data_IF_449337959374
#
_entry.id   IF_449337959374
#
_cell.length_a   1.000
_cell.length_b   1.000
_cell.length_c   1.000
_cell.angle_alpha   90.00
_cell.angle_beta   90.00
_cell.angle_gamma   90.00
#
_symmetry.space_group_name_H-M   'P 1'
#
loop_
_entity.id
_entity.type
_entity.pdbx_description
1 polymer ?
2 non-polymer ?
3 non-polymer ?
4 non-polymer ?
5 water ?
#
# COMPACT_ATOMS: atom_id res chain seq x y z
N UNK A 1 5.40 -17.03 19.29
CA UNK A 1 4.75 -15.71 18.97
C UNK A 1 5.25 -15.36 17.56
N UNK A 2 4.67 -14.33 16.95
CA UNK A 2 4.78 -14.03 15.49
C UNK A 2 6.18 -13.49 15.26
N UNK A 3 7.08 -14.18 14.53
CA UNK A 3 8.46 -13.71 14.42
C UNK A 3 8.64 -12.54 13.43
N UNK A 4 7.60 -12.12 12.70
CA UNK A 4 7.63 -10.97 11.73
C UNK A 4 7.24 -9.65 12.43
N UNK A 5 6.87 -9.73 13.70
CA UNK A 5 6.51 -8.51 14.43
C UNK A 5 7.80 -7.70 14.55
N UNK A 6 7.62 -6.39 14.45
CA UNK A 6 8.67 -5.35 14.39
C UNK A 6 8.08 -4.10 15.02
N UNK A 7 8.88 -3.42 15.80
CA UNK A 7 8.49 -2.13 16.36
C UNK A 7 7.71 -2.35 17.66
N UNK A 8 7.55 -1.26 18.43
CA UNK A 8 6.73 -1.28 19.64
C UNK A 8 5.24 -1.47 19.34
N UNK A 9 4.48 -1.71 20.41
CA UNK A 9 3.02 -1.94 20.33
C UNK A 9 2.34 -0.66 19.83
N UNK A 10 1.49 -0.77 18.80
CA UNK A 10 0.91 0.42 18.19
C UNK A 10 -0.16 1.10 19.04
N UNK A 11 -0.28 2.43 18.91
CA UNK A 11 -1.45 3.21 19.36
C UNK A 11 -1.94 4.02 18.15
N UNK A 12 -3.19 4.40 18.18
CA UNK A 12 -3.76 5.47 17.33
C UNK A 12 -2.74 6.62 17.19
N UNK A 13 -2.26 7.18 18.30
CA UNK A 13 -1.27 8.28 18.28
C UNK A 13 -0.05 7.89 17.45
N UNK A 14 0.53 6.68 17.64
CA UNK A 14 1.80 6.35 16.97
C UNK A 14 1.53 6.20 15.48
N UNK A 15 0.35 5.70 15.11
CA UNK A 15 0.01 5.49 13.68
C UNK A 15 -0.39 6.81 12.99
N UNK A 16 -0.94 7.78 13.70
CA UNK A 16 -1.29 9.09 13.08
C UNK A 16 -0.07 10.00 12.98
N UNK A 17 1.03 9.74 13.73
CA UNK A 17 2.24 10.60 13.78
C UNK A 17 2.91 10.65 12.40
N UNK A 18 3.66 11.72 12.14
CA UNK A 18 4.46 11.98 10.92
C UNK A 18 5.38 10.80 10.63
N UNK A 19 6.00 10.26 11.64
CA UNK A 19 7.00 9.20 11.43
C UNK A 19 6.70 8.04 12.37
N UNK A 20 6.99 6.84 11.90
CA UNK A 20 7.08 5.63 12.74
C UNK A 20 8.33 5.57 13.62
N UNK A 21 8.52 4.46 14.35
CA UNK A 21 9.59 4.35 15.35
C UNK A 21 10.97 4.08 14.76
N UNK A 22 11.08 3.85 13.46
CA UNK A 22 12.32 3.35 12.83
C UNK A 22 12.96 4.46 12.00
N UNK A 23 14.18 4.86 12.35
CA UNK A 23 15.01 5.67 11.49
C UNK A 23 15.22 4.98 10.16
N UNK A 24 15.28 5.76 9.12
CA UNK A 24 15.24 5.26 7.74
C UNK A 24 16.43 5.88 6.98
N UNK A 25 16.94 5.17 5.97
CA UNK A 25 17.92 5.71 5.00
C UNK A 25 17.43 5.40 3.59
N UNK A 26 18.04 6.00 2.58
CA UNK A 26 17.49 5.94 1.20
C UNK A 26 18.55 5.38 0.27
N UNK A 27 18.07 4.68 -0.76
CA UNK A 27 18.93 4.33 -1.93
C UNK A 27 18.21 4.83 -3.18
N UNK A 28 18.90 5.67 -3.95
CA UNK A 28 18.44 6.15 -5.26
C UNK A 28 18.64 5.01 -6.26
N UNK A 29 17.62 4.69 -7.07
CA UNK A 29 17.78 3.64 -8.10
C UNK A 29 18.59 4.17 -9.31
N UNK A 30 19.61 3.43 -9.77
CA UNK A 30 20.38 3.62 -11.04
C UNK A 30 19.49 4.19 -12.18
N UNK A 31 20.13 4.89 -13.13
CA UNK A 31 19.48 5.71 -14.19
C UNK A 31 18.58 4.85 -15.07
N UNK A 32 19.16 4.03 -15.99
CA UNK A 32 18.40 3.04 -16.74
C UNK A 32 18.34 1.84 -15.80
N UNK A 33 17.15 1.55 -15.32
CA UNK A 33 16.83 0.31 -14.57
C UNK A 33 15.77 -0.38 -15.42
N UNK A 34 15.88 -1.69 -15.46
CA UNK A 34 14.99 -2.56 -16.25
C UNK A 34 13.52 -2.49 -15.77
N UNK A 35 12.63 -2.07 -16.67
CA UNK A 35 11.18 -2.30 -16.51
C UNK A 35 10.42 -1.14 -15.87
N UNK A 36 11.10 -0.08 -15.43
CA UNK A 36 10.45 1.13 -14.85
C UNK A 36 11.40 2.32 -15.03
N UNK A 37 10.94 3.50 -14.60
CA UNK A 37 11.60 4.78 -14.88
C UNK A 37 12.59 5.18 -13.81
N UNK A 38 12.66 4.52 -12.69
CA UNK A 38 13.61 4.89 -11.61
C UNK A 38 12.88 4.88 -10.29
N UNK A 39 13.55 5.31 -9.22
CA UNK A 39 12.84 5.52 -7.96
C UNK A 39 13.77 5.69 -6.79
N UNK A 40 13.20 5.60 -5.59
CA UNK A 40 13.91 5.79 -4.31
C UNK A 40 13.47 4.65 -3.41
N UNK A 41 14.43 3.91 -2.86
CA UNK A 41 14.18 2.86 -1.86
C UNK A 41 14.48 3.44 -0.49
N UNK A 42 13.46 3.43 0.36
CA UNK A 42 13.47 3.78 1.80
C UNK A 42 13.53 2.51 2.62
N UNK A 43 14.50 2.41 3.55
CA UNK A 43 14.69 1.19 4.37
C UNK A 43 15.07 1.51 5.81
N UNK A 44 14.59 0.71 6.78
CA UNK A 44 14.95 0.94 8.18
C UNK A 44 16.47 0.79 8.33
N UNK A 45 17.10 1.64 9.13
CA UNK A 45 18.56 1.54 9.40
C UNK A 45 18.81 0.22 10.15
N UNK A 46 17.89 -0.12 11.06
CA UNK A 46 18.09 -1.28 11.94
C UNK A 46 18.13 -2.57 11.09
N UNK A 47 19.21 -3.31 11.27
CA UNK A 47 19.50 -4.57 10.53
C UNK A 47 18.51 -5.65 10.97
N UNK A 48 17.53 -5.92 10.09
CA UNK A 48 16.53 -6.99 10.28
C UNK A 48 15.99 -7.33 8.91
N UNK A 49 15.16 -8.35 8.79
CA UNK A 49 14.37 -8.56 7.55
C UNK A 49 13.00 -7.92 7.73
N UNK A 50 12.54 -7.28 6.68
CA UNK A 50 11.24 -6.60 6.59
C UNK A 50 10.54 -7.04 5.29
N UNK A 51 9.22 -6.98 5.30
CA UNK A 51 8.45 -6.91 4.07
C UNK A 51 8.92 -5.76 3.17
N UNK A 52 8.61 -5.88 1.89
CA UNK A 52 8.89 -4.85 0.87
C UNK A 52 7.61 -4.41 0.09
N UNK A 53 7.59 -3.12 -0.22
CA UNK A 53 6.41 -2.44 -0.82
C UNK A 53 6.89 -1.65 -2.03
N UNK A 54 6.23 -1.81 -3.19
CA UNK A 54 6.39 -0.94 -4.36
C UNK A 54 5.17 -0.04 -4.45
N UNK A 55 5.39 1.28 -4.60
CA UNK A 55 4.35 2.35 -4.69
C UNK A 55 4.50 3.10 -6.00
N UNK A 56 3.42 3.13 -6.81
CA UNK A 56 3.36 3.84 -8.10
C UNK A 56 2.63 5.16 -7.90
N UNK A 57 3.09 6.25 -8.54
CA UNK A 57 2.28 7.46 -8.62
C UNK A 57 1.22 7.28 -9.73
N UNK A 58 0.51 8.39 -9.99
CA UNK A 58 -0.61 8.46 -10.92
C UNK A 58 -0.22 9.06 -12.27
N UNK A 59 -1.24 9.20 -13.11
CA UNK A 59 -1.17 9.85 -14.44
C UNK A 59 -0.65 11.29 -14.28
N UNK A 60 0.30 11.70 -15.14
CA UNK A 60 1.09 12.96 -15.17
C UNK A 60 1.93 13.21 -13.90
N UNK A 61 2.03 12.28 -12.94
CA UNK A 61 2.76 12.50 -11.66
C UNK A 61 4.07 11.69 -11.65
N UNK A 62 4.96 12.00 -10.70
CA UNK A 62 6.26 11.34 -10.42
C UNK A 62 6.26 10.81 -8.98
N UNK A 63 7.36 10.17 -8.57
CA UNK A 63 7.51 9.56 -7.22
C UNK A 63 7.36 10.63 -6.15
N UNK A 64 7.59 11.89 -6.50
CA UNK A 64 7.51 12.99 -5.52
C UNK A 64 6.09 12.99 -4.92
N UNK A 65 5.08 12.72 -5.71
CA UNK A 65 3.66 12.68 -5.28
C UNK A 65 3.35 11.54 -4.29
N UNK A 66 4.22 10.52 -4.17
CA UNK A 66 4.05 9.43 -3.15
C UNK A 66 5.27 9.28 -2.21
N UNK A 67 6.25 10.17 -2.28
CA UNK A 67 7.49 10.18 -1.47
C UNK A 67 7.14 10.14 0.02
N UNK A 68 6.18 10.96 0.44
CA UNK A 68 5.76 11.02 1.87
C UNK A 68 5.42 9.62 2.37
N UNK A 69 4.71 8.88 1.52
CA UNK A 69 4.15 7.56 1.85
C UNK A 69 5.29 6.55 1.99
N UNK A 70 6.27 6.61 1.09
CA UNK A 70 7.41 5.70 1.15
C UNK A 70 8.21 5.90 2.43
N UNK A 71 8.40 7.15 2.84
CA UNK A 71 9.23 7.40 4.04
C UNK A 71 8.44 7.04 5.31
N UNK A 72 7.16 7.38 5.31
CA UNK A 72 6.32 7.14 6.49
C UNK A 72 6.17 5.64 6.70
N UNK A 73 5.97 4.91 5.63
CA UNK A 73 5.73 3.44 5.72
C UNK A 73 7.03 2.73 6.08
N UNK A 74 8.16 3.08 5.45
CA UNK A 74 9.48 2.51 5.79
C UNK A 74 9.72 2.69 7.30
N UNK A 75 9.33 3.83 7.87
CA UNK A 75 9.65 4.19 9.28
C UNK A 75 8.83 3.36 10.24
N UNK A 76 7.85 2.60 9.75
CA UNK A 76 7.08 1.62 10.56
C UNK A 76 7.68 0.23 10.39
N UNK A 77 8.76 0.09 9.63
CA UNK A 77 9.46 -1.22 9.51
C UNK A 77 9.11 -1.94 8.23
N UNK A 78 9.45 -1.33 7.09
CA UNK A 78 9.21 -1.89 5.74
C UNK A 78 10.27 -1.32 4.84
N UNK A 79 10.64 -2.08 3.82
CA UNK A 79 11.48 -1.57 2.70
C UNK A 79 10.51 -1.08 1.63
N UNK A 80 10.64 0.17 1.18
CA UNK A 80 9.58 0.74 0.29
C UNK A 80 10.23 1.39 -0.94
N UNK A 81 9.91 0.97 -2.15
CA UNK A 81 10.38 1.74 -3.34
C UNK A 81 9.23 2.62 -3.84
N UNK A 82 9.49 3.93 -3.98
CA UNK A 82 8.55 4.87 -4.66
C UNK A 82 9.07 4.98 -6.09
N UNK A 83 8.29 4.61 -7.09
CA UNK A 83 8.83 4.58 -8.49
C UNK A 83 8.46 5.84 -9.25
N UNK A 84 9.27 6.10 -10.29
CA UNK A 84 8.89 6.85 -11.48
C UNK A 84 8.55 5.79 -12.52
N UNK A 85 7.55 6.09 -13.34
CA UNK A 85 7.13 5.24 -14.48
C UNK A 85 7.99 5.64 -15.70
N UNK A 86 8.02 4.75 -16.68
CA UNK A 86 8.63 4.97 -18.00
C UNK A 86 8.26 6.35 -18.49
N UNK A 87 6.97 6.64 -18.60
CA UNK A 87 6.48 8.01 -18.86
C UNK A 87 5.34 8.28 -17.92
N UNK A 88 5.02 9.56 -17.73
CA UNK A 88 4.00 9.97 -16.75
C UNK A 88 2.60 9.69 -17.29
N UNK A 89 2.45 9.37 -18.58
CA UNK A 89 1.13 9.10 -19.22
C UNK A 89 0.81 7.59 -19.30
N UNK A 90 1.67 6.70 -18.77
CA UNK A 90 1.49 5.23 -18.87
C UNK A 90 0.17 4.85 -18.16
N UNK A 91 -0.59 3.93 -18.72
CA UNK A 91 -1.94 3.59 -18.20
C UNK A 91 -1.78 2.56 -17.10
N UNK A 92 -2.90 2.18 -16.43
CA UNK A 92 -2.81 1.32 -15.26
C UNK A 92 -2.14 -0.04 -15.51
N UNK A 93 -2.42 -0.73 -16.61
CA UNK A 93 -1.86 -2.09 -16.76
C UNK A 93 -0.33 -2.00 -16.98
N UNK A 94 0.12 -0.92 -17.61
CA UNK A 94 1.56 -0.69 -17.77
C UNK A 94 2.17 -0.47 -16.38
N UNK A 95 1.53 0.38 -15.56
CA UNK A 95 1.95 0.63 -14.14
C UNK A 95 2.02 -0.70 -13.36
N UNK A 96 1.11 -1.65 -13.62
CA UNK A 96 1.16 -3.01 -13.00
C UNK A 96 2.49 -3.74 -13.31
N UNK A 97 2.89 -3.76 -14.58
CA UNK A 97 4.20 -4.32 -15.02
C UNK A 97 5.36 -3.60 -14.31
N UNK A 98 5.27 -2.27 -14.18
CA UNK A 98 6.34 -1.44 -13.64
C UNK A 98 6.42 -1.67 -12.13
N UNK A 99 5.28 -1.87 -11.44
CA UNK A 99 5.28 -2.23 -10.00
C UNK A 99 6.01 -3.58 -9.86
N UNK A 100 5.71 -4.55 -10.72
CA UNK A 100 6.32 -5.89 -10.62
C UNK A 100 7.83 -5.77 -10.83
N UNK A 101 8.25 -5.05 -11.88
CA UNK A 101 9.69 -4.82 -12.17
C UNK A 101 10.37 -4.13 -10.96
N UNK A 102 9.73 -3.18 -10.30
CA UNK A 102 10.29 -2.52 -9.10
C UNK A 102 10.48 -3.54 -7.95
N UNK A 103 9.51 -4.45 -7.76
CA UNK A 103 9.65 -5.53 -6.76
C UNK A 103 10.89 -6.37 -7.12
N UNK A 104 11.05 -6.71 -8.40
CA UNK A 104 12.20 -7.52 -8.87
C UNK A 104 13.52 -6.78 -8.60
N UNK A 105 13.51 -5.45 -8.79
CA UNK A 105 14.73 -4.63 -8.60
C UNK A 105 15.10 -4.62 -7.10
N UNK A 106 14.15 -4.49 -6.20
CA UNK A 106 14.47 -4.47 -4.75
C UNK A 106 15.13 -5.78 -4.30
N UNK A 107 14.66 -6.93 -4.78
CA UNK A 107 15.19 -8.25 -4.32
C UNK A 107 16.37 -8.76 -5.16
N UNK A 108 16.49 -8.35 -6.43
CA UNK A 108 17.51 -8.90 -7.35
C UNK A 108 18.40 -7.81 -7.95
N UNK A 109 18.07 -6.53 -7.82
CA UNK A 109 18.89 -5.48 -8.47
C UNK A 109 19.50 -4.47 -7.49
N UNK A 110 18.95 -4.27 -6.30
CA UNK A 110 19.36 -3.20 -5.38
C UNK A 110 20.68 -3.61 -4.70
N UNK A 111 21.23 -2.73 -3.88
CA UNK A 111 22.46 -3.05 -3.09
C UNK A 111 22.16 -4.20 -2.16
N UNK A 112 23.22 -4.87 -1.68
CA UNK A 112 23.19 -5.86 -0.57
C UNK A 112 22.53 -5.27 0.67
N UNK A 113 22.80 -4.00 0.96
CA UNK A 113 22.15 -3.30 2.08
C UNK A 113 20.62 -3.48 1.98
N UNK A 114 20.10 -3.30 0.77
CA UNK A 114 18.62 -3.40 0.54
C UNK A 114 18.22 -4.88 0.52
N UNK A 115 18.83 -5.67 -0.35
CA UNK A 115 18.45 -7.11 -0.48
C UNK A 115 18.46 -7.81 0.89
N UNK A 116 19.42 -7.53 1.77
CA UNK A 116 19.62 -8.24 3.07
C UNK A 116 18.49 -7.88 4.04
N UNK A 117 17.84 -6.74 3.82
CA UNK A 117 16.74 -6.23 4.69
C UNK A 117 15.37 -6.71 4.18
N UNK A 118 15.28 -7.41 3.07
CA UNK A 118 13.97 -7.91 2.54
C UNK A 118 13.80 -9.40 2.81
N UNK A 119 12.65 -9.74 3.42
CA UNK A 119 12.07 -11.10 3.34
C UNK A 119 11.32 -11.18 2.02
N UNK A 120 11.91 -11.77 0.97
CA UNK A 120 11.29 -11.66 -0.38
C UNK A 120 10.03 -12.52 -0.51
N UNK A 121 9.68 -13.27 0.53
CA UNK A 121 8.40 -14.00 0.58
C UNK A 121 7.29 -13.03 0.95
N UNK A 122 7.61 -11.84 1.44
CA UNK A 122 6.57 -10.98 2.03
C UNK A 122 6.52 -9.64 1.30
N UNK A 123 5.70 -9.54 0.25
CA UNK A 123 5.66 -8.37 -0.63
C UNK A 123 4.27 -7.77 -0.75
N UNK A 124 4.23 -6.46 -1.03
CA UNK A 124 2.99 -5.66 -1.19
C UNK A 124 3.15 -4.61 -2.29
N UNK A 125 2.00 -4.14 -2.80
CA UNK A 125 1.98 -3.02 -3.75
C UNK A 125 0.92 -2.01 -3.34
N UNK A 126 1.10 -0.78 -3.80
CA UNK A 126 0.28 0.41 -3.48
C UNK A 126 0.38 1.35 -4.66
N UNK A 127 -0.59 2.22 -4.89
CA UNK A 127 -0.42 3.26 -5.93
C UNK A 127 -1.56 4.26 -5.86
N UNK A 128 -1.30 5.48 -6.33
CA UNK A 128 -2.27 6.58 -6.41
C UNK A 128 -2.84 6.55 -7.82
N UNK A 129 -4.17 6.56 -7.89
CA UNK A 129 -4.92 6.94 -9.09
C UNK A 129 -4.66 5.85 -10.12
N UNK A 130 -4.01 6.15 -11.24
CA UNK A 130 -3.75 5.09 -12.25
C UNK A 130 -2.76 4.06 -11.66
N UNK A 131 -1.85 4.49 -10.80
CA UNK A 131 -1.03 3.60 -9.95
C UNK A 131 -1.86 2.65 -9.08
N UNK A 132 -3.03 3.13 -8.64
CA UNK A 132 -4.00 2.33 -7.85
C UNK A 132 -4.66 1.28 -8.73
N UNK A 133 -4.96 1.63 -9.98
CA UNK A 133 -5.45 0.67 -10.96
C UNK A 133 -4.40 -0.39 -11.20
N UNK A 134 -3.13 0.03 -11.35
CA UNK A 134 -1.99 -0.90 -11.55
C UNK A 134 -1.89 -1.87 -10.38
N UNK A 135 -2.08 -1.36 -9.15
CA UNK A 135 -2.14 -2.17 -7.89
C UNK A 135 -3.18 -3.30 -8.04
N UNK A 136 -4.42 -2.97 -8.45
CA UNK A 136 -5.50 -3.97 -8.65
C UNK A 136 -5.10 -5.00 -9.70
N UNK A 137 -4.59 -4.56 -10.87
CA UNK A 137 -4.22 -5.49 -11.95
C UNK A 137 -3.12 -6.44 -11.46
N UNK A 138 -2.06 -5.91 -10.85
CA UNK A 138 -0.93 -6.77 -10.43
C UNK A 138 -1.45 -7.73 -9.36
N UNK A 139 -2.22 -7.24 -8.39
CA UNK A 139 -2.79 -8.11 -7.34
C UNK A 139 -3.58 -9.24 -8.01
N UNK A 140 -4.34 -8.89 -9.07
CA UNK A 140 -5.21 -9.87 -9.78
C UNK A 140 -4.37 -11.06 -10.29
N UNK A 141 -3.11 -10.82 -10.63
CA UNK A 141 -2.30 -11.82 -11.33
C UNK A 141 -1.14 -12.32 -10.45
N UNK A 142 -0.99 -11.80 -9.22
CA UNK A 142 0.05 -12.22 -8.27
C UNK A 142 -0.59 -12.51 -6.92
N UNK A 143 -1.33 -13.62 -6.82
CA UNK A 143 -2.04 -13.96 -5.58
C UNK A 143 -1.07 -14.31 -4.45
N UNK A 144 0.24 -14.35 -4.76
CA UNK A 144 1.34 -14.56 -3.78
C UNK A 144 1.65 -13.27 -3.01
N UNK A 145 1.22 -12.10 -3.49
CA UNK A 145 1.44 -10.85 -2.74
C UNK A 145 0.66 -10.91 -1.43
N UNK A 146 1.19 -10.30 -0.38
CA UNK A 146 0.60 -10.33 0.98
C UNK A 146 -0.43 -9.19 1.11
N UNK A 147 -0.30 -8.10 0.36
CA UNK A 147 -1.23 -6.94 0.43
C UNK A 147 -1.20 -6.09 -0.84
N UNK A 148 -2.30 -5.35 -1.04
CA UNK A 148 -2.51 -4.37 -2.10
C UNK A 148 -3.32 -3.19 -1.55
N UNK A 149 -2.89 -1.96 -1.79
CA UNK A 149 -3.63 -0.77 -1.30
C UNK A 149 -3.69 0.24 -2.44
N UNK A 150 -4.76 0.16 -3.28
CA UNK A 150 -5.06 1.19 -4.27
C UNK A 150 -5.63 2.42 -3.55
N UNK A 151 -5.07 3.59 -3.82
CA UNK A 151 -5.45 4.89 -3.24
C UNK A 151 -6.09 5.74 -4.33
N UNK A 152 -7.35 6.10 -4.13
CA UNK A 152 -8.19 6.82 -5.13
C UNK A 152 -7.93 6.22 -6.51
N UNK A 153 -8.14 4.89 -6.65
CA UNK A 153 -7.76 4.20 -7.87
C UNK A 153 -8.62 4.69 -9.05
N UNK A 154 -7.98 4.73 -10.20
CA UNK A 154 -8.58 4.87 -11.53
C UNK A 154 -8.21 3.64 -12.38
N UNK A 155 -9.19 3.00 -12.99
CA UNK A 155 -9.00 1.92 -13.99
C UNK A 155 -10.30 1.81 -14.75
N UNK A 156 -10.20 1.69 -16.08
CA UNK A 156 -11.38 1.48 -16.94
C UNK A 156 -12.07 0.16 -16.57
N UNK A 157 -11.32 -0.84 -16.11
CA UNK A 157 -11.90 -2.11 -15.62
C UNK A 157 -12.40 -1.94 -14.17
N UNK A 158 -13.58 -2.50 -13.91
CA UNK A 158 -14.27 -2.42 -12.59
C UNK A 158 -14.41 -3.82 -12.02
N UNK A 159 -13.96 -4.85 -12.76
CA UNK A 159 -14.23 -6.25 -12.39
C UNK A 159 -12.97 -6.97 -11.91
N UNK A 160 -12.88 -7.25 -10.59
CA UNK A 160 -11.63 -7.77 -9.98
C UNK A 160 -11.98 -9.04 -9.23
N UNK A 161 -12.70 -9.93 -9.90
CA UNK A 161 -13.33 -11.09 -9.24
C UNK A 161 -12.30 -12.20 -9.08
N UNK A 162 -11.06 -11.98 -9.48
CA UNK A 162 -9.96 -12.94 -9.26
C UNK A 162 -9.00 -12.55 -8.12
N UNK A 163 -9.14 -11.38 -7.51
CA UNK A 163 -8.16 -10.89 -6.49
C UNK A 163 -8.32 -11.65 -5.16
N UNK A 164 -7.23 -12.31 -4.74
CA UNK A 164 -7.08 -13.15 -3.51
C UNK A 164 -6.19 -12.45 -2.47
N UNK A 165 -5.44 -11.46 -2.90
CA UNK A 165 -4.48 -10.68 -2.07
C UNK A 165 -5.32 -9.78 -1.20
N UNK A 166 -5.05 -9.72 0.13
CA UNK A 166 -5.71 -8.79 1.01
C UNK A 166 -5.62 -7.34 0.51
N UNK A 167 -6.77 -6.72 0.28
CA UNK A 167 -6.84 -5.46 -0.49
C UNK A 167 -7.61 -4.41 0.29
N UNK A 168 -6.98 -3.28 0.52
CA UNK A 168 -7.62 -2.11 1.17
C UNK A 168 -7.71 -1.02 0.13
N UNK A 169 -8.91 -0.64 -0.25
CA UNK A 169 -9.10 0.47 -1.23
C UNK A 169 -9.48 1.70 -0.43
N UNK A 170 -8.70 2.77 -0.60
CA UNK A 170 -9.04 4.13 -0.09
C UNK A 170 -9.62 4.99 -1.19
N UNK A 171 -10.86 5.37 -0.98
CA UNK A 171 -11.55 6.26 -1.93
C UNK A 171 -11.64 7.66 -1.35
N UNK A 172 -11.97 8.64 -2.16
CA UNK A 172 -12.12 10.03 -1.68
C UNK A 172 -13.55 10.49 -2.03
N UNK A 173 -14.39 10.73 -1.02
CA UNK A 173 -15.83 11.04 -1.23
C UNK A 173 -16.04 12.03 -2.38
N UNK A 174 -15.29 13.11 -2.45
CA UNK A 174 -15.54 14.21 -3.42
C UNK A 174 -14.66 14.07 -4.66
N UNK A 175 -14.15 12.87 -4.92
CA UNK A 175 -13.29 12.60 -6.10
C UNK A 175 -14.10 12.85 -7.39
N UNK A 176 -13.57 13.66 -8.27
CA UNK A 176 -14.25 14.08 -9.53
C UNK A 176 -13.44 13.52 -10.66
N UNK A 177 -12.25 12.99 -10.36
CA UNK A 177 -11.31 12.41 -11.37
C UNK A 177 -11.59 10.91 -11.52
N UNK A 178 -11.70 10.23 -10.39
CA UNK A 178 -11.99 8.78 -10.29
C UNK A 178 -13.10 8.63 -9.25
N UNK A 179 -14.32 9.12 -9.59
CA UNK A 179 -15.43 9.10 -8.65
C UNK A 179 -15.48 7.68 -8.07
N UNK A 180 -15.71 7.59 -6.76
CA UNK A 180 -15.72 6.29 -6.03
C UNK A 180 -16.87 5.44 -6.58
N UNK A 181 -17.94 6.09 -7.03
CA UNK A 181 -19.11 5.38 -7.61
C UNK A 181 -18.72 4.62 -8.87
N UNK A 182 -17.74 5.14 -9.63
CA UNK A 182 -17.31 4.58 -10.95
C UNK A 182 -16.05 3.71 -10.81
N UNK A 183 -15.29 3.82 -9.71
CA UNK A 183 -13.94 3.21 -9.63
C UNK A 183 -13.78 2.40 -8.34
N UNK A 184 -13.51 3.11 -7.24
CA UNK A 184 -13.19 2.52 -5.93
C UNK A 184 -14.30 1.54 -5.53
N UNK A 185 -15.56 1.95 -5.61
CA UNK A 185 -16.67 1.18 -4.95
C UNK A 185 -17.03 -0.07 -5.74
N UNK A 186 -17.26 0.02 -7.07
CA UNK A 186 -17.50 -1.17 -7.86
C UNK A 186 -16.28 -2.10 -7.84
N UNK A 187 -15.09 -1.52 -7.87
CA UNK A 187 -13.86 -2.35 -7.83
C UNK A 187 -13.85 -3.13 -6.51
N UNK A 188 -14.10 -2.44 -5.41
CA UNK A 188 -14.18 -3.10 -4.08
C UNK A 188 -15.23 -4.20 -4.12
N UNK A 189 -16.45 -3.86 -4.52
CA UNK A 189 -17.59 -4.81 -4.42
C UNK A 189 -17.29 -6.09 -5.23
N UNK A 190 -16.62 -5.97 -6.40
CA UNK A 190 -16.31 -7.10 -7.32
C UNK A 190 -15.27 -8.05 -6.71
N UNK A 191 -14.46 -7.60 -5.77
CA UNK A 191 -13.45 -8.49 -5.15
C UNK A 191 -14.21 -9.56 -4.36
N UNK A 192 -13.80 -10.85 -4.47
CA UNK A 192 -14.51 -11.92 -3.82
C UNK A 192 -14.64 -11.69 -2.31
N UNK A 193 -15.76 -12.08 -1.72
CA UNK A 193 -16.01 -11.82 -0.29
C UNK A 193 -15.13 -12.77 0.52
N UNK A 194 -14.62 -13.84 -0.06
CA UNK A 194 -13.65 -14.72 0.62
C UNK A 194 -12.30 -14.02 0.78
N UNK A 195 -11.99 -12.99 -0.01
CA UNK A 195 -10.74 -12.20 0.13
C UNK A 195 -10.85 -11.28 1.34
N UNK A 196 -9.78 -11.19 2.12
CA UNK A 196 -9.64 -10.19 3.21
C UNK A 196 -9.57 -8.83 2.52
N UNK A 197 -10.56 -7.97 2.79
CA UNK A 197 -10.65 -6.71 2.04
C UNK A 197 -11.38 -5.67 2.88
N UNK A 198 -11.18 -4.42 2.49
CA UNK A 198 -11.81 -3.27 3.16
C UNK A 198 -11.81 -2.07 2.20
N UNK A 199 -12.73 -1.16 2.46
CA UNK A 199 -12.95 0.06 1.66
C UNK A 199 -13.15 1.19 2.67
N UNK A 200 -12.23 2.15 2.66
CA UNK A 200 -12.26 3.35 3.52
C UNK A 200 -12.48 4.56 2.61
N UNK A 201 -13.59 5.26 2.77
CA UNK A 201 -13.88 6.50 1.98
C UNK A 201 -13.59 7.72 2.84
N UNK A 202 -12.69 8.57 2.37
CA UNK A 202 -12.25 9.76 3.14
C UNK A 202 -13.33 10.82 3.00
N UNK A 203 -13.90 11.24 4.12
CA UNK A 203 -14.91 12.34 4.17
C UNK A 203 -14.32 13.57 3.48
N UNK A 204 -15.07 14.23 2.61
CA UNK A 204 -14.72 15.57 2.11
C UNK A 204 -13.57 15.56 1.10
N UNK A 205 -12.90 14.42 0.87
CA UNK A 205 -11.57 14.40 0.24
C UNK A 205 -11.73 14.45 -1.28
N UNK A 206 -10.68 14.92 -1.96
CA UNK A 206 -10.53 14.91 -3.44
C UNK A 206 -9.56 13.80 -3.90
N UNK A 207 -9.39 13.70 -5.22
CA UNK A 207 -8.51 12.75 -5.90
C UNK A 207 -7.08 12.89 -5.40
N UNK A 208 -6.68 14.06 -4.94
CA UNK A 208 -5.25 14.35 -4.70
C UNK A 208 -4.93 14.20 -3.21
N UNK A 209 -5.90 13.78 -2.39
CA UNK A 209 -5.64 13.63 -0.94
C UNK A 209 -4.46 12.68 -0.68
N UNK A 210 -4.26 11.55 -1.42
CA UNK A 210 -3.13 10.66 -1.12
C UNK A 210 -1.77 11.22 -1.55
N UNK A 211 -1.75 12.39 -2.20
CA UNK A 211 -0.49 12.95 -2.77
C UNK A 211 0.15 13.87 -1.75
N UNK A 212 -0.40 13.97 -0.55
CA UNK A 212 0.19 14.82 0.53
C UNK A 212 -0.08 14.11 1.85
N UNK A 213 0.78 14.37 2.85
CA UNK A 213 0.77 13.69 4.15
C UNK A 213 -0.65 13.70 4.67
N UNK A 214 -1.21 12.55 4.93
CA UNK A 214 -2.60 12.38 5.44
C UNK A 214 -2.52 11.40 6.61
N UNK A 215 -2.98 11.78 7.81
CA UNK A 215 -2.94 10.88 8.97
C UNK A 215 -3.84 9.65 8.77
N UNK A 216 -5.06 9.78 8.25
CA UNK A 216 -5.96 8.64 8.02
C UNK A 216 -5.29 7.62 7.08
N UNK A 217 -4.78 8.06 5.93
CA UNK A 217 -4.16 7.17 4.91
C UNK A 217 -2.97 6.47 5.59
N UNK A 218 -2.13 7.23 6.26
CA UNK A 218 -0.91 6.74 6.93
C UNK A 218 -1.24 5.68 7.96
N UNK A 219 -2.22 6.00 8.80
CA UNK A 219 -2.61 5.07 9.88
C UNK A 219 -3.12 3.75 9.26
N UNK A 220 -4.06 3.82 8.32
CA UNK A 220 -4.83 2.63 7.85
C UNK A 220 -3.97 1.86 6.84
N UNK A 221 -3.22 2.57 6.00
CA UNK A 221 -2.15 2.01 5.17
C UNK A 221 -1.15 1.21 5.97
N UNK A 222 -0.60 1.83 7.00
CA UNK A 222 0.41 1.11 7.82
C UNK A 222 -0.27 -0.10 8.47
N UNK A 223 -1.44 0.10 9.07
CA UNK A 223 -2.10 -0.98 9.84
C UNK A 223 -2.44 -2.16 8.91
N UNK A 224 -2.87 -1.88 7.66
CA UNK A 224 -3.12 -2.95 6.66
C UNK A 224 -1.84 -3.72 6.40
N UNK A 225 -0.75 -3.01 6.13
CA UNK A 225 0.54 -3.64 5.80
C UNK A 225 1.01 -4.47 6.98
N UNK A 226 1.05 -3.87 8.16
CA UNK A 226 1.35 -4.67 9.37
C UNK A 226 0.49 -5.93 9.42
N UNK A 227 -0.82 -5.80 9.31
CA UNK A 227 -1.71 -6.97 9.51
C UNK A 227 -1.34 -8.06 8.51
N UNK A 228 -1.02 -7.73 7.25
CA UNK A 228 -0.98 -8.72 6.14
C UNK A 228 0.44 -9.04 5.69
N UNK A 229 1.30 -8.04 5.56
CA UNK A 229 2.70 -8.32 5.17
C UNK A 229 3.40 -8.97 6.35
N UNK A 230 3.12 -8.53 7.56
CA UNK A 230 3.79 -9.05 8.78
C UNK A 230 2.90 -10.04 9.55
N UNK A 231 1.66 -10.28 9.10
CA UNK A 231 0.65 -11.09 9.81
C UNK A 231 0.54 -10.60 11.27
N UNK A 232 0.64 -9.28 11.49
CA UNK A 232 0.80 -8.70 12.84
C UNK A 232 -0.60 -8.46 13.40
N UNK A 233 -1.03 -9.32 14.33
CA UNK A 233 -2.40 -9.28 14.89
C UNK A 233 -2.50 -8.22 15.97
N UNK A 234 -1.42 -7.48 16.28
CA UNK A 234 -1.50 -6.27 17.12
C UNK A 234 -2.28 -5.15 16.41
N UNK A 235 -2.44 -5.28 15.10
CA UNK A 235 -2.99 -4.24 14.19
C UNK A 235 -4.44 -4.61 13.83
N UNK A 236 -4.86 -5.84 14.10
CA UNK A 236 -6.24 -6.24 13.76
C UNK A 236 -7.25 -5.26 14.37
N UNK A 237 -7.03 -4.78 15.60
CA UNK A 237 -8.05 -4.03 16.34
C UNK A 237 -8.33 -2.66 15.69
N UNK A 238 -7.43 -2.14 14.88
CA UNK A 238 -7.64 -0.87 14.11
C UNK A 238 -8.48 -1.12 12.85
N UNK A 239 -8.46 -2.35 12.31
CA UNK A 239 -9.04 -2.71 10.97
C UNK A 239 -10.45 -3.26 11.12
N UNK A 240 -10.73 -3.84 12.28
CA UNK A 240 -11.95 -4.63 12.57
C UNK A 240 -12.45 -4.22 13.94
N UNK A 241 -13.66 -3.60 14.05
CA UNK A 241 -14.53 -3.29 12.91
C UNK A 241 -14.14 -2.09 12.05
N UNK A 242 -13.13 -1.32 12.47
CA UNK A 242 -12.52 -0.25 11.68
C UNK A 242 -13.00 1.11 12.18
N UNK A 243 -12.62 2.19 11.49
CA UNK A 243 -12.84 3.56 11.96
C UNK A 243 -14.32 3.95 12.11
N UNK A 244 -14.60 4.81 13.08
CA UNK A 244 -15.93 5.44 13.29
C UNK A 244 -16.22 6.29 12.06
N UNK A 245 -17.44 6.24 11.55
CA UNK A 245 -17.83 6.96 10.31
C UNK A 245 -18.85 8.03 10.67
N UNK A 246 -19.21 8.87 9.69
CA UNK A 246 -20.25 9.92 9.83
C UNK A 246 -19.70 11.34 9.75
N UNK A 247 -20.27 12.25 10.54
CA UNK A 247 -20.33 13.70 10.22
C UNK A 247 -19.09 14.42 10.76
N UNK A 248 -18.57 14.00 11.91
CA UNK A 248 -17.31 14.52 12.50
C UNK A 248 -16.18 13.50 12.35
N UNK A 249 -16.38 12.48 11.51
CA UNK A 249 -15.34 11.50 11.14
C UNK A 249 -14.53 12.00 9.93
N UNK A 250 -13.24 11.66 9.89
CA UNK A 250 -12.43 11.82 8.64
C UNK A 250 -12.86 10.73 7.67
N UNK A 251 -13.65 9.75 8.16
CA UNK A 251 -14.09 8.58 7.34
C UNK A 251 -15.58 8.72 7.05
N UNK A 252 -15.96 8.82 5.78
CA UNK A 252 -17.37 8.86 5.32
C UNK A 252 -18.02 7.48 5.45
N UNK A 253 -17.33 6.43 5.00
CA UNK A 253 -17.79 5.03 5.21
C UNK A 253 -16.60 4.08 5.22
N UNK A 254 -16.82 2.88 5.75
CA UNK A 254 -15.83 1.78 5.82
C UNK A 254 -16.58 0.47 5.64
N UNK A 255 -16.18 -0.32 4.67
CA UNK A 255 -16.72 -1.66 4.43
C UNK A 255 -15.54 -2.59 4.64
N UNK A 256 -15.79 -3.85 4.99
CA UNK A 256 -14.73 -4.85 5.15
C UNK A 256 -15.33 -6.26 5.12
N UNK A 257 -14.48 -7.27 4.99
CA UNK A 257 -14.89 -8.68 5.24
C UNK A 257 -14.38 -9.11 6.61
N UNK A 258 -14.31 -8.17 7.57
CA UNK A 258 -14.06 -8.45 9.01
C UNK A 258 -15.06 -9.51 9.44
N UNK A 259 -14.71 -10.44 10.34
CA UNK A 259 -13.43 -10.45 11.03
C UNK A 259 -12.28 -10.98 10.17
N UNK A 260 -11.04 -10.60 10.49
CA UNK A 260 -9.84 -11.11 9.80
C UNK A 260 -9.18 -12.15 10.72
N UNK A 261 -9.36 -13.41 10.30
CA UNK A 261 -8.97 -14.65 11.02
C UNK A 261 -7.46 -14.85 10.87
N UNK A 262 -6.84 -15.41 11.91
CA UNK A 262 -5.37 -15.52 12.12
C UNK A 262 -5.01 -17.02 11.96
N UNK A 263 -3.77 -17.43 11.61
CA UNK A 263 -3.21 -18.78 12.02
C UNK A 263 -2.09 -18.59 13.08
N UNK A 264 -1.33 -19.64 13.46
CA UNK A 264 -0.62 -19.70 14.76
C UNK A 264 0.28 -20.93 14.87
N UNK A 265 1.21 -20.87 15.83
CA UNK A 265 2.19 -21.94 16.19
C UNK A 265 2.26 -22.01 17.72
N UNK A 266 2.92 -23.04 18.24
CA UNK A 266 3.06 -23.29 19.71
C UNK A 266 4.55 -23.53 20.00
N UNK A 267 5.10 -22.86 21.01
CA UNK A 267 6.51 -22.94 21.48
C UNK A 267 6.54 -23.84 22.72
#
# INVERSE_FOLDING_TARGET
ANPYERGPDPTQASLEASRGPFPVSEERVSSPVSGFGGGTIYYPQENNTYGAVAISPGYTATQSSVAWLGERIASHGFVVITIDTNTTLDQPDSRADQLEAALDHMVDGASSTVRSRIDRNRLAVMGHSMGGGGTLRLASRRPDLKAAIPLTPWHLNKSWSNVQVPTLIIGAENDTVAPVALHAEPSYTSIPTSTRKAYLELNGASHFAPSVANATIGMYGVAWLKRFVDEDTRYTRFLCPGPRTGLFSDVEEYRSTCPFLEHHHHHH
#
